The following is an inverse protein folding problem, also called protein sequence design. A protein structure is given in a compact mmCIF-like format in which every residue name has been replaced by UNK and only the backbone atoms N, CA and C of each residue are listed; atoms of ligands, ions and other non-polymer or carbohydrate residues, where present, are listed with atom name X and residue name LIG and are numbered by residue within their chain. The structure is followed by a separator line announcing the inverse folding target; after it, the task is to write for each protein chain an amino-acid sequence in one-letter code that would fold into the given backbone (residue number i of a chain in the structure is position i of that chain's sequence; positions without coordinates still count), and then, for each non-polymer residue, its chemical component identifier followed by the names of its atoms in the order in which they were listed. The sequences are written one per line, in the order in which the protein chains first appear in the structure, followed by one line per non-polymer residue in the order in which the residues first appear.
data_IF_415915355054
#
_entry.id   IF_415915355054
#
_cell.length_a   1.000
_cell.length_b   1.000
_cell.length_c   1.000
_cell.angle_alpha   90.00
_cell.angle_beta   90.00
_cell.angle_gamma   90.00
#
_symmetry.space_group_name_H-M   'P 1'
#
loop_
_entity.id
_entity.type
_entity.pdbx_description
1 polymer ?
#
# COMPACT_ATOMS: atom_id res chain seq x y z
N UNK A 1 17.66 10.93 18.05
CA UNK A 1 16.99 12.26 19.09
C UNK A 1 16.50 11.25 20.26
N UNK A 2 16.94 12.08 21.45
CA UNK A 2 16.39 11.40 22.74
C UNK A 2 14.79 11.39 22.58
N UNK A 3 13.93 10.07 22.91
CA UNK A 3 12.63 9.93 23.15
C UNK A 3 12.26 11.62 23.65
N UNK A 4 11.35 12.00 23.28
CA UNK A 4 10.32 13.31 23.45
C UNK A 4 11.02 14.07 23.40
N UNK A 5 12.31 14.57 22.84
CA UNK A 5 12.74 15.72 23.12
C UNK A 5 12.77 15.94 21.33
N UNK A 6 12.57 17.57 21.29
CA UNK A 6 12.70 18.45 19.91
C UNK A 6 14.09 18.35 19.67
N UNK A 7 14.10 17.83 18.29
CA UNK A 7 15.47 18.56 17.33
C UNK A 7 15.02 18.72 16.12
N UNK A 8 16.15 19.48 15.64
CA UNK A 8 16.58 20.22 14.53
C UNK A 8 15.65 18.80 13.48
N UNK A 9 14.94 19.45 12.41
CA UNK A 9 15.76 18.26 11.05
C UNK A 9 16.69 17.30 11.03
N UNK A 10 17.00 16.10 11.38
CA UNK A 10 18.08 15.48 10.89
C UNK A 10 17.75 14.92 9.81
N UNK A 11 16.79 15.19 9.25
CA UNK A 11 17.18 14.69 7.62
C UNK A 11 17.49 16.28 6.87
N UNK A 12 17.38 15.86 5.27
CA UNK A 12 17.62 17.25 4.63
C UNK A 12 18.72 18.05 5.21
N UNK A 13 19.42 18.00 6.18
CA UNK A 13 20.85 19.05 6.59
C UNK A 13 19.84 20.26 7.20
N UNK A 14 18.46 19.53 8.08
CA UNK A 14 17.84 20.86 8.75
C UNK A 14 17.06 21.57 8.02
N UNK A 15 16.61 21.28 6.88
CA UNK A 15 15.70 21.87 5.75
C UNK A 15 14.44 21.66 6.34
N UNK A 16 13.84 20.47 6.34
CA UNK A 16 12.69 20.45 7.13
C UNK A 16 12.29 21.06 8.25
N UNK A 17 11.01 20.68 8.89
CA UNK A 17 9.94 21.26 9.90
C UNK A 17 11.06 20.23 11.31
N UNK A 18 10.91 20.94 12.27
CA UNK A 18 11.48 20.16 13.62
C UNK A 18 10.93 19.14 13.79
N UNK A 19 11.82 18.44 14.45
CA UNK A 19 11.20 16.73 15.24
C UNK A 19 11.27 16.64 16.36
N UNK A 20 10.82 15.11 16.55
CA UNK A 20 10.53 14.99 18.08
C UNK A 20 11.12 13.34 18.25
N UNK A 21 12.00 13.51 18.83
CA UNK A 21 12.49 11.72 19.13
C UNK A 21 11.24 10.77 19.80
N UNK A 22 11.61 9.63 19.21
CA UNK A 22 10.50 8.66 19.43
C UNK A 22 10.56 7.86 20.35
N UNK A 23 8.81 8.09 20.95
CA UNK A 23 8.79 7.36 22.64
C UNK A 23 7.96 6.29 22.12
N UNK A 24 8.43 5.31 20.94
CA UNK A 24 8.21 4.29 21.33
C UNK A 24 6.69 4.07 21.43
N UNK A 25 5.90 4.44 20.66
CA UNK A 25 3.90 4.65 21.26
C UNK A 25 3.42 3.14 20.59
N UNK A 26 4.12 2.52 19.63
CA UNK A 26 4.02 1.38 18.63
C UNK A 26 2.65 1.94 17.82
N UNK A 27 2.40 3.13 17.48
CA UNK A 27 0.98 3.64 16.85
C UNK A 27 1.53 4.51 15.20
N UNK A 28 2.79 3.79 14.36
CA UNK A 28 3.20 4.22 13.60
C UNK A 28 2.44 3.71 12.33
N UNK A 29 1.26 2.53 12.70
CA UNK A 29 0.32 2.03 11.50
C UNK A 29 -0.79 2.78 11.80
N UNK A 30 -1.31 3.37 12.69
CA UNK A 30 -2.33 4.33 12.80
C UNK A 30 -2.41 6.08 12.66
N UNK A 31 -0.79 6.16 12.54
CA UNK A 31 -0.36 7.87 12.99
C UNK A 31 0.26 8.09 14.10
N UNK A 32 1.52 8.59 13.60
CA UNK A 32 2.56 9.05 14.88
C UNK A 32 2.13 10.61 15.25
N UNK A 33 1.78 10.80 16.12
CA UNK A 33 1.09 11.95 17.32
C UNK A 33 1.92 12.58 17.60
N UNK A 34 3.14 11.99 17.95
CA UNK A 34 4.40 12.18 18.24
C UNK A 34 5.55 13.43 17.51
N UNK A 35 5.15 13.08 16.26
CA UNK A 35 6.15 14.22 15.28
C UNK A 35 7.46 13.29 15.33
N UNK A 36 7.69 12.06 15.46
CA UNK A 36 8.65 11.39 15.46
C UNK A 36 9.06 10.67 14.32
N UNK A 37 7.67 10.22 13.36
CA UNK A 37 7.55 9.64 12.30
C UNK A 37 8.30 10.29 10.58
N UNK A 38 8.71 10.08 10.43
CA UNK A 38 9.32 10.97 9.09
C UNK A 38 8.23 10.24 7.67
N UNK A 39 7.34 11.42 7.97
CA UNK A 39 6.26 11.08 6.79
C UNK A 39 6.46 12.42 5.83
N UNK A 40 5.36 12.02 4.88
CA UNK A 40 5.95 12.79 3.33
C UNK A 40 5.63 14.17 3.80
N UNK A 41 4.32 14.76 4.43
CA UNK A 41 3.68 15.97 4.47
C UNK A 41 5.07 16.41 5.47
N UNK A 42 6.06 15.68 6.22
CA UNK A 42 7.29 16.50 7.11
C UNK A 42 8.56 16.12 5.98
N UNK A 43 8.41 15.93 4.92
CA UNK A 43 9.76 15.97 4.36
C UNK A 43 9.49 16.68 2.88
N UNK A 44 9.45 15.61 1.74
CA UNK A 44 9.69 15.84 0.50
C UNK A 44 8.14 16.96 0.23
N UNK A 45 6.83 16.47 1.22
CA UNK A 45 5.87 17.80 0.52
C UNK A 45 6.18 19.27 1.08
N UNK A 46 6.24 18.68 2.35
CA UNK A 46 6.85 19.99 3.15
C UNK A 46 8.27 21.17 2.34
N UNK A 47 8.86 20.74 1.95
CA UNK A 47 9.99 21.20 1.29
C UNK A 47 9.44 21.36 -0.08
N UNK A 48 9.13 20.61 -0.82
CA UNK A 48 8.31 21.21 -2.31
C UNK A 48 7.69 22.38 -1.87
N UNK A 49 6.43 22.83 -0.80
CA UNK A 49 6.04 23.84 -0.58
C UNK A 49 6.44 25.24 -0.05
N UNK A 50 7.88 24.75 0.43
CA UNK A 50 8.94 25.78 0.51
C UNK A 50 9.57 25.97 -0.32
N UNK A 51 9.58 25.52 -1.78
CA UNK A 51 9.96 25.97 -2.74
C UNK A 51 8.90 26.26 -4.01
N UNK A 52 7.69 26.47 -3.29
CA UNK A 52 6.72 27.24 -3.82
C UNK A 52 5.76 25.97 -5.27
N UNK A 53 5.87 24.83 -4.53
CA UNK A 53 4.73 24.22 -5.10
C UNK A 53 3.05 24.29 -4.41
N UNK A 54 1.87 24.08 -5.05
CA UNK A 54 1.09 24.24 -4.62
C UNK A 54 0.28 22.88 -4.09
N UNK A 55 -0.25 22.76 -3.07
CA UNK A 55 -1.12 21.54 -2.80
C UNK A 55 -2.69 21.87 -2.62
N UNK A 56 -3.12 21.22 -3.83
CA UNK A 56 -4.68 20.90 -3.41
C UNK A 56 -5.19 19.84 -2.81
N UNK A 57 -5.61 20.01 -1.49
CA UNK A 57 -5.56 19.02 -0.92
C UNK A 57 -7.59 18.94 -0.81
N UNK A 58 -8.30 17.86 -0.63
CA UNK A 58 -9.53 17.27 -1.14
C UNK A 58 -9.90 17.48 -2.93
N UNK A 59 -8.82 17.48 -3.40
CA UNK A 59 -9.45 17.74 -5.06
C UNK A 59 -8.98 16.08 -5.88
N UNK A 60 -10.23 15.61 -6.82
CA UNK A 60 -9.85 14.04 -7.55
C UNK A 60 -9.73 14.95 -8.60
N UNK A 61 -8.49 14.52 -9.14
CA UNK A 61 -8.61 14.38 -10.76
C UNK A 61 -9.48 13.50 -11.54
N UNK A 62 -10.06 13.79 -12.56
CA UNK A 62 -11.19 12.59 -13.45
C UNK A 62 -11.17 12.49 -14.32
N UNK A 63 -10.26 13.93 -15.39
CA UNK A 63 -10.16 13.62 -16.67
C UNK A 63 -8.43 14.34 -16.74
N UNK A 64 -7.88 13.72 -17.71
CA UNK A 64 -6.89 13.98 -18.30
C UNK A 64 -6.41 13.86 -20.12
N UNK A 65 -6.50 15.05 -20.99
CA UNK A 65 -6.29 14.44 -21.98
C UNK A 65 -5.35 15.60 -22.61
N UNK A 66 -4.56 15.69 -23.88
CA UNK A 66 -3.35 15.96 -24.30
C UNK A 66 -4.26 17.52 -25.15
N UNK A 67 -4.02 18.98 -24.79
CA UNK A 67 -4.52 20.28 -25.57
C UNK A 67 -4.88 20.03 -27.03
N UNK A 68 -4.12 19.23 -28.09
CA UNK A 68 -3.82 19.27 -29.16
C UNK A 68 -4.01 17.55 -29.50
N UNK A 69 -4.09 17.02 -31.04
CA UNK A 69 -3.72 16.18 -31.94
C UNK A 69 -2.42 15.92 -31.43
N UNK A 70 -1.25 15.83 -30.28
CA UNK A 70 -0.09 15.50 -30.72
C UNK A 70 0.54 15.09 -29.45
N UNK A 71 0.08 14.16 -28.59
CA UNK A 71 0.38 13.67 -27.80
C UNK A 71 0.36 13.94 -26.78
N UNK A 72 0.30 15.65 -26.45
CA UNK A 72 0.36 16.30 -25.12
C UNK A 72 1.93 16.87 -25.40
N UNK A 73 2.67 16.78 -26.41
CA UNK A 73 3.81 17.78 -26.51
C UNK A 73 3.78 19.38 -26.36
N UNK A 74 2.60 20.21 -26.71
CA UNK A 74 1.83 21.20 -26.29
C UNK A 74 1.06 20.65 -25.07
N UNK A 75 1.20 19.96 -24.28
CA UNK A 75 0.90 20.22 -23.32
C UNK A 75 -0.48 19.16 -22.56
N UNK A 76 -1.53 19.26 -21.53
CA UNK A 76 -2.35 18.51 -21.21
C UNK A 76 -3.02 19.36 -20.32
N UNK A 77 -4.85 19.23 -20.49
CA UNK A 77 -6.00 19.88 -20.01
C UNK A 77 -6.26 19.09 -18.86
N UNK A 78 -5.95 19.27 -17.47
CA UNK A 78 -6.49 18.47 -16.10
C UNK A 78 -8.09 19.04 -16.15
N UNK A 79 -8.89 18.09 -15.94
CA UNK A 79 -10.10 18.07 -14.82
C UNK A 79 -10.14 17.54 -13.44
N UNK A 80 -11.01 18.16 -12.91
CA UNK A 80 -10.72 17.61 -11.09
C UNK A 80 -12.34 18.59 -10.34
N UNK A 81 -11.96 18.23 -9.21
CA UNK A 81 -13.38 18.22 -8.38
C UNK A 81 -12.97 18.13 -7.21
N UNK A 82 -13.69 18.75 -6.27
CA UNK A 82 -13.64 18.51 -4.83
C UNK A 82 -13.98 16.85 -4.29
N UNK A 83 -13.30 16.02 -3.73
CA UNK A 83 -13.75 14.76 -3.20
C UNK A 83 -14.41 14.72 -2.30
N UNK A 84 -14.57 15.95 -1.38
CA UNK A 84 -15.42 15.89 -0.48
C UNK A 84 -16.99 17.00 -1.00
N UNK A 85 -18.12 16.69 -0.84
CA UNK A 85 -19.78 17.43 -1.04
C UNK A 85 -19.64 17.52 -2.35
N UNK A 86 -20.68 18.56 -2.96
CA UNK A 86 -20.88 18.95 -4.18
C UNK A 86 -20.19 20.33 -4.96
N UNK A 87 -18.63 19.32 -4.73
CA UNK A 87 -17.61 20.60 -5.82
C UNK A 87 -18.07 20.80 -7.59
N UNK A 88 -17.96 22.10 -7.96
CA UNK A 88 -17.56 22.45 -9.64
C UNK A 88 -16.68 21.59 -9.94
N UNK A 89 -16.84 21.28 -11.66
CA UNK A 89 -15.57 20.58 -11.78
C UNK A 89 -14.57 22.01 -12.27
N UNK A 90 -13.63 21.67 -12.00
CA UNK A 90 -12.31 22.62 -12.45
C UNK A 90 -11.53 21.76 -13.55
N UNK A 91 -10.18 23.13 -14.17
CA UNK A 91 -9.69 22.69 -15.10
C UNK A 91 -8.46 23.50 -15.07
N UNK A 92 -7.31 22.94 -15.16
CA UNK A 92 -5.79 23.69 -15.45
C UNK A 92 -5.45 22.82 -16.64
N UNK A 93 -4.30 23.69 -16.87
CA UNK A 93 -3.43 23.63 -18.34
C UNK A 93 -2.15 23.42 -17.67
N UNK A 94 -1.69 21.99 -17.98
CA UNK A 94 0.10 22.00 -17.91
C UNK A 94 0.91 21.47 -18.83
N UNK A 95 1.95 21.78 -18.87
CA UNK A 95 2.51 20.93 -20.06
C UNK A 95 3.36 19.48 -19.50
N UNK A 96 3.40 19.28 -18.47
CA UNK A 96 3.88 17.89 -17.74
C UNK A 96 2.83 17.68 -16.99
N UNK A 97 2.74 15.97 -16.84
CA UNK A 97 2.35 15.56 -15.73
C UNK A 97 2.67 14.17 -15.27
N UNK A 98 2.48 13.64 -13.49
CA UNK A 98 2.75 12.89 -13.16
C UNK A 98 1.92 12.36 -12.25
N UNK A 99 1.34 11.01 -12.97
CA UNK A 99 0.69 10.10 -11.76
C UNK A 99 1.48 9.84 -10.67
N UNK A 100 0.70 9.71 -9.75
CA UNK A 100 1.19 9.23 -8.08
C UNK A 100 0.19 9.10 -7.14
N UNK A 101 -0.99 8.40 -7.80
CA UNK A 101 -1.92 7.89 -7.21
C UNK A 101 -1.74 6.86 -6.18
N UNK A 102 -0.93 6.07 -6.13
CA UNK A 102 -0.60 4.63 -6.10
C UNK A 102 -1.72 3.72 -7.05
N UNK A 103 -1.46 2.57 -6.75
CA UNK A 103 -1.75 1.36 -8.06
C UNK A 103 -3.44 2.05 -7.84
N UNK A 104 -4.60 1.75 -6.69
CA UNK A 104 -5.69 2.01 -6.34
C UNK A 104 -6.18 3.73 -6.56
N UNK A 105 -5.12 4.82 -7.25
CA UNK A 105 -5.64 5.71 -7.54
C UNK A 105 -5.36 5.30 -9.29
N UNK A 106 -4.00 5.55 -9.70
CA UNK A 106 -3.42 5.61 -10.82
C UNK A 106 -3.75 5.09 -11.68
N UNK A 107 -3.99 3.34 -11.65
CA UNK A 107 -4.80 2.79 -12.63
C UNK A 107 -6.18 2.45 -12.81
N UNK A 108 -7.07 2.31 -11.81
CA UNK A 108 -7.61 2.53 -12.16
C UNK A 108 -8.62 4.21 -13.46
N UNK A 109 -7.63 5.33 -12.45
CA UNK A 109 -8.20 6.82 -13.62
C UNK A 109 -7.46 6.15 -14.96
N UNK A 110 -6.04 6.01 -15.23
CA UNK A 110 -5.90 5.48 -16.45
C UNK A 110 -6.34 4.71 -17.32
N UNK A 111 -7.13 3.87 -16.89
CA UNK A 111 -8.11 2.87 -17.47
C UNK A 111 -9.54 3.79 -17.65
N UNK A 112 -10.00 4.27 -17.29
CA UNK A 112 -10.65 5.00 -17.37
C UNK A 112 -11.22 6.59 -18.00
N UNK A 113 -9.80 6.79 -18.12
CA UNK A 113 -9.38 7.66 -19.19
C UNK A 113 -9.22 7.44 -20.29
N UNK A 114 -8.61 6.10 -20.48
CA UNK A 114 -8.23 5.47 -21.51
C UNK A 114 -9.68 4.98 -22.63
N UNK A 115 -10.70 4.49 -22.10
CA UNK A 115 -11.73 3.82 -22.24
C UNK A 115 -12.95 4.90 -22.56
N UNK A 116 -12.46 6.12 -21.80
CA UNK A 116 -13.33 7.55 -22.41
C UNK A 116 -12.73 8.33 -23.55
N UNK A 117 -11.18 7.60 -24.44
CA UNK A 117 -10.78 8.12 -25.43
C UNK A 117 -10.06 9.57 -24.59
N UNK A 118 -9.98 9.59 -23.80
CA UNK A 118 -9.09 11.26 -23.48
C UNK A 118 -8.15 11.01 -23.22
N UNK A 119 -7.24 9.44 -23.31
CA UNK A 119 -5.69 8.48 -23.59
C UNK A 119 -6.01 7.56 -24.09
N UNK A 120 -6.12 7.24 -25.39
CA UNK A 120 -6.97 6.50 -26.16
C UNK A 120 -4.96 5.51 -26.20
N UNK A 121 -4.04 6.34 -26.77
CA UNK A 121 -3.00 5.69 -26.98
C UNK A 121 -1.87 4.93 -25.48
N UNK A 122 -2.83 4.86 -24.80
CA UNK A 122 -1.73 3.91 -23.32
C UNK A 122 -2.14 2.81 -23.62
N UNK A 123 -0.65 1.89 -23.45
CA UNK A 123 -0.52 1.02 -23.72
C UNK A 123 -1.42 -0.58 -23.31
N UNK A 124 -2.12 -1.22 -23.90
CA UNK A 124 -3.10 -2.50 -23.38
C UNK A 124 -2.87 -3.33 -22.17
N UNK A 125 -0.82 -3.18 -21.96
CA UNK A 125 -0.72 -3.89 -20.78
C UNK A 125 -1.39 -3.18 -19.51
N UNK A 126 -1.59 -2.27 -19.25
CA UNK A 126 -2.22 -1.17 -18.33
C UNK A 126 -3.36 -2.29 -17.71
N UNK A 127 -2.83 -1.94 -16.01
CA UNK A 127 -3.54 -3.27 -15.21
C UNK A 127 -2.75 -4.13 -15.45
N UNK A 128 -2.42 -4.65 -15.97
CA UNK A 128 -1.57 -6.03 -16.18
C UNK A 128 -0.23 -6.11 -15.35
N UNK A 129 0.02 -7.62 -14.73
CA UNK A 129 1.00 -7.63 -13.69
C UNK A 129 1.28 -7.06 -12.52
N UNK A 130 -0.03 -6.76 -11.83
CA UNK A 130 -0.20 -6.63 -10.38
C UNK A 130 0.05 -7.87 -9.58
N UNK A 131 0.38 -7.18 -8.31
CA UNK A 131 1.23 -8.10 -7.45
C UNK A 131 0.50 -7.76 -6.02
N UNK A 132 0.79 -8.83 -4.98
CA UNK A 132 -0.30 -8.49 -3.66
C UNK A 132 1.41 -8.38 -2.27
N UNK A 133 2.40 -8.63 -2.84
CA UNK A 133 3.37 -8.84 -2.50
C UNK A 133 3.69 -10.34 -1.58
N UNK A 134 2.77 -11.35 -2.07
CA UNK A 134 2.77 -12.64 -1.87
C UNK A 134 2.36 -12.37 -0.02
N UNK A 135 1.69 -11.71 0.29
CA UNK A 135 1.54 -11.47 1.24
C UNK A 135 0.38 -12.33 2.35
N UNK A 136 1.09 -12.46 3.77
CA UNK A 136 -0.12 -13.47 4.43
C UNK A 136 -0.54 -11.95 5.79
N UNK A 137 -1.47 -11.51 6.40
CA UNK A 137 -1.71 -10.96 7.35
C UNK A 137 -2.50 -11.72 8.73
N UNK A 138 -1.38 -11.96 9.62
CA UNK A 138 -1.96 -12.58 10.45
C UNK A 138 -1.90 -12.37 12.18
N UNK A 139 -3.20 -12.42 12.61
CA UNK A 139 -3.13 -11.45 14.27
C UNK A 139 -3.11 -12.91 15.09
N UNK A 140 -2.67 -12.86 16.39
CA UNK A 140 -2.25 -13.37 17.73
C UNK A 140 -2.59 -12.41 18.79
N UNK A 141 -3.87 -13.22 19.47
CA UNK A 141 -4.60 -12.19 20.39
C UNK A 141 -3.71 -12.61 21.61
N UNK A 142 -3.36 -12.33 22.74
CA UNK A 142 -2.80 -13.34 24.12
C UNK A 142 -4.11 -13.23 25.05
N UNK A 143 -4.57 -14.68 25.55
CA UNK A 143 -5.37 -15.09 26.46
C UNK A 143 -4.91 -14.83 27.54
N UNK A 144 -3.99 -14.73 28.14
CA UNK A 144 -3.48 -14.53 29.39
C UNK A 144 -3.36 -13.41 30.11
N UNK A 145 -3.64 -13.46 31.37
CA UNK A 145 -4.17 -12.14 31.82
C UNK A 145 -2.95 -11.26 32.52
N UNK A 146 -2.30 -11.88 32.31
CA UNK A 146 -0.35 -11.25 32.53
C UNK A 146 0.27 -11.39 31.36
N UNK A 147 0.16 -10.48 30.83
CA UNK A 147 1.03 -10.73 29.04
C UNK A 147 2.17 -9.50 29.36
N UNK A 148 2.65 -9.41 28.27
CA UNK A 148 3.91 -8.35 27.86
C UNK A 148 2.71 -7.33 27.14
N UNK A 149 3.24 -6.16 26.90
CA UNK A 149 2.43 -4.76 26.89
C UNK A 149 3.42 -5.23 24.89
N UNK A 150 2.47 -5.18 24.15
CA UNK A 150 2.63 -5.64 23.11
C UNK A 150 2.96 -4.15 21.98
N UNK A 151 2.29 -2.95 22.80
CA UNK A 151 2.28 -1.94 22.09
C UNK A 151 3.51 -1.18 22.31
N UNK A 152 4.53 -0.91 23.03
CA UNK A 152 5.40 -0.54 23.20
C UNK A 152 6.83 -0.93 22.31
N UNK A 153 7.34 0.31 21.79
CA UNK A 153 8.09 -0.01 20.28
C UNK A 153 7.81 0.77 19.26
N UNK A 154 8.75 0.96 17.94
CA UNK A 154 8.23 1.05 16.77
C UNK A 154 7.14 0.04 16.41
N UNK A 155 6.23 0.07 15.46
CA UNK A 155 5.25 -0.50 15.08
C UNK A 155 6.46 -2.28 14.12
N UNK A 156 6.97 -1.34 13.40
CA UNK A 156 7.68 -2.62 12.32
C UNK A 156 9.50 -2.09 12.77
N UNK A 157 10.06 -3.24 14.23
CA UNK A 157 11.22 -3.18 14.56
C UNK A 157 12.32 -4.27 14.18
N UNK A 158 11.79 -5.50 13.24
CA UNK A 158 12.45 -6.40 13.16
C UNK A 158 11.89 -7.26 12.18
N UNK A 159 13.01 -8.00 11.24
CA UNK A 159 12.18 -8.97 10.43
C UNK A 159 12.66 -10.18 10.61
N UNK A 160 11.82 -10.94 10.34
CA UNK A 160 12.80 -12.67 10.31
C UNK A 160 12.71 -13.25 9.48
N UNK A 161 14.23 -13.48 8.93
CA UNK A 161 14.17 -14.31 7.42
C UNK A 161 14.05 -16.01 8.00
N UNK A 162 13.20 -16.44 7.01
CA UNK A 162 12.58 -17.74 7.20
C UNK A 162 13.53 -18.46 6.29
N UNK A 163 14.06 -17.90 4.82
CA UNK A 163 14.32 -18.33 3.82
C UNK A 163 14.65 -17.47 2.90
N UNK A 164 15.11 -17.71 1.48
CA UNK A 164 15.75 -16.72 0.56
C UNK A 164 15.08 -16.03 -0.24
N UNK A 165 13.53 -16.42 -0.05
CA UNK A 165 12.50 -15.66 -0.90
C UNK A 165 10.94 -15.44 0.41
N UNK A 166 11.27 -15.08 1.69
CA UNK A 166 10.54 -15.32 2.38
C UNK A 166 10.68 -14.87 3.96
N UNK A 167 9.83 -13.88 4.68
CA UNK A 167 10.04 -13.12 5.75
C UNK A 167 9.04 -12.46 6.20
N UNK A 168 9.17 -12.90 7.69
CA UNK A 168 8.22 -12.11 8.33
C UNK A 168 8.71 -11.37 9.31
N UNK A 169 7.82 -10.01 9.43
CA UNK A 169 7.53 -8.75 10.41
C UNK A 169 6.50 -8.91 11.61
N UNK A 170 6.69 -9.02 12.97
CA UNK A 170 5.83 -8.67 14.02
C UNK A 170 5.43 -7.53 13.76
N UNK A 171 4.25 -6.52 13.96
CA UNK A 171 3.74 -5.37 13.45
C UNK A 171 3.18 -5.33 14.60
N UNK A 172 3.27 -4.17 15.22
CA UNK A 172 2.68 -3.51 16.68
C UNK A 172 1.81 -2.14 16.52
N UNK A 173 1.01 -2.01 16.64
CA UNK A 173 0.04 -1.24 16.59
C UNK A 173 -0.26 -0.50 18.52
N UNK A 174 -0.48 0.88 18.51
CA UNK A 174 -0.46 1.97 19.05
C UNK A 174 -1.61 1.40 20.53
N UNK A 175 -1.57 1.90 21.57
CA UNK A 175 -2.63 1.84 22.58
C UNK A 175 -3.93 2.42 22.24
N UNK A 176 -4.89 1.25 22.26
CA UNK A 176 -6.24 2.11 22.10
C UNK A 176 -6.77 1.65 20.74
N UNK A 177 -5.97 1.00 19.93
CA UNK A 177 -6.30 0.77 18.82
C UNK A 177 -6.89 -1.17 18.47
N UNK A 178 -8.02 -1.04 17.88
CA UNK A 178 -8.96 -2.33 18.10
C UNK A 178 -9.64 -2.75 16.35
N UNK A 179 -9.31 -2.15 15.91
CA UNK A 179 -9.72 -2.25 14.21
C UNK A 179 -9.65 -3.40 13.42
N UNK A 180 -8.66 -4.18 13.74
CA UNK A 180 -8.11 -5.35 13.07
C UNK A 180 -9.03 -6.43 13.67
N UNK A 181 -9.87 -5.94 15.16
CA UNK A 181 -10.36 -7.22 15.90
C UNK A 181 -11.96 -7.41 14.99
N UNK A 182 -12.59 -6.59 14.18
CA UNK A 182 -13.43 -6.67 13.61
C UNK A 182 -13.37 -7.27 11.91
N UNK A 183 -12.44 -7.17 11.42
CA UNK A 183 -11.49 -7.38 10.38
C UNK A 183 -11.49 -9.17 10.62
N UNK A 184 -11.07 -9.52 11.07
CA UNK A 184 -10.75 -10.69 11.48
C UNK A 184 -11.68 -11.66 11.97
N UNK A 185 -11.03 -13.61 11.72
CA UNK A 185 -11.88 -14.59 12.20
C UNK A 185 -10.44 -15.69 12.47
N UNK A 186 -10.84 -16.58 12.97
CA UNK A 186 -9.86 -17.59 13.39
C UNK A 186 -9.48 -18.13 12.17
N UNK A 187 -8.50 -18.47 11.75
CA UNK A 187 -7.85 -18.91 10.65
C UNK A 187 -7.95 -20.05 10.11
N UNK A 188 -8.17 -20.38 9.09
CA UNK A 188 -8.97 -21.60 8.50
C UNK A 188 -8.57 -21.88 6.98
N UNK A 189 -8.49 -23.23 6.58
CA UNK A 189 -7.87 -23.53 5.13
C UNK A 189 -8.53 -24.47 4.58
N UNK A 190 -9.09 -24.38 3.37
CA UNK A 190 -9.57 -25.34 2.47
C UNK A 190 -9.66 -25.02 0.98
N UNK A 191 -9.91 -25.80 0.07
CA UNK A 191 -10.01 -25.06 -1.28
C UNK A 191 -11.50 -24.63 -0.76
N UNK A 192 -12.68 -25.57 -0.73
CA UNK A 192 -14.08 -25.12 -0.56
C UNK A 192 -14.04 -24.11 0.74
N UNK A 193 -15.25 -23.20 0.05
CA UNK A 193 -15.40 -21.96 1.40
C UNK A 193 -16.05 -22.45 2.60
N UNK A 194 -16.94 -23.31 2.42
CA UNK A 194 -18.06 -24.14 3.00
C UNK A 194 -17.31 -24.89 3.84
N UNK A 195 -16.04 -25.60 3.82
CA UNK A 195 -15.03 -25.80 4.57
C UNK A 195 -14.55 -25.44 5.78
N UNK A 196 -13.53 -24.25 5.28
CA UNK A 196 -12.97 -23.01 5.51
C UNK A 196 -13.97 -22.40 6.71
N UNK A 197 -15.13 -22.19 6.45
CA UNK A 197 -16.40 -21.87 7.23
C UNK A 197 -16.55 -22.61 8.26
N UNK A 198 -16.90 -23.96 8.13
CA UNK A 198 -17.06 -25.20 8.68
C UNK A 198 -16.16 -25.04 9.99
N UNK A 199 -14.48 -25.00 9.35
CA UNK A 199 -13.50 -25.28 10.27
C UNK A 199 -12.94 -23.59 11.00
N UNK A 200 -13.89 -22.60 10.95
CA UNK A 200 -13.43 -21.57 12.05
C UNK A 200 -14.77 -22.06 13.19
N UNK A 201 -15.78 -22.91 12.62
CA UNK A 201 -17.11 -23.10 14.03
C UNK A 201 -16.66 -24.13 14.47
N UNK A 202 -15.55 -24.74 14.19
CA UNK A 202 -14.91 -26.12 14.86
C UNK A 202 -13.98 -25.80 15.80
N UNK A 203 -13.16 -24.44 15.30
CA UNK A 203 -12.02 -24.26 16.48
C UNK A 203 -12.68 -23.23 17.58
N UNK A 204 -13.88 -23.03 17.15
CA UNK A 204 -14.26 -22.06 18.15
C UNK A 204 -15.10 -23.38 18.82
N UNK A 205 -15.44 -24.07 18.52
CA UNK A 205 -16.08 -25.41 19.79
C UNK A 205 -14.88 -25.97 20.05
N UNK A 206 -14.07 -26.26 19.66
CA UNK A 206 -12.85 -26.48 20.19
C UNK A 206 -12.21 -26.03 21.51
N UNK A 207 -12.05 -24.43 20.80
CA UNK A 207 -11.59 -23.66 22.14
C UNK A 207 -11.95 -22.41 22.42
N UNK A 208 -13.62 -22.94 22.72
CA UNK A 208 -14.32 -21.59 23.57
C UNK A 208 -14.18 -20.68 24.11
N UNK A 209 -13.45 -20.79 25.64
CA UNK A 209 -13.04 -19.97 26.58
C UNK A 209 -11.92 -19.17 25.57
N UNK A 210 -10.87 -19.88 24.99
CA UNK A 210 -9.95 -18.62 24.66
C UNK A 210 -10.36 -17.51 23.50
N UNK A 211 -11.78 -18.43 22.08
CA UNK A 211 -12.17 -17.66 21.73
C UNK A 211 -13.20 -16.31 22.40
N UNK A 212 -13.98 -16.46 23.30
CA UNK A 212 -14.65 -15.47 23.84
C UNK A 212 -13.62 -14.92 24.82
N UNK A 213 -12.60 -15.41 25.03
CA UNK A 213 -11.65 -13.75 25.90
C UNK A 213 -10.95 -13.37 24.77
N UNK A 214 -10.35 -13.70 23.56
CA UNK A 214 -10.14 -12.82 22.79
C UNK A 214 -11.06 -11.80 21.79
N UNK A 215 -12.44 -12.36 21.94
CA UNK A 215 -13.20 -11.20 21.37
C UNK A 215 -13.32 -10.17 22.22
N UNK A 216 -13.77 -10.57 23.41
CA UNK A 216 -13.96 -9.78 24.70
C UNK A 216 -12.51 -9.24 25.55
N UNK A 217 -11.82 -9.09 24.68
CA UNK A 217 -10.13 -8.39 25.33
C UNK A 217 -10.06 -7.29 25.74
N UNK A 218 -9.82 -6.99 26.26
CA UNK A 218 -10.35 -5.56 27.05
C UNK A 218 -8.60 -4.94 26.42
N UNK A 219 -8.54 -3.71 25.80
CA UNK A 219 -7.30 -3.36 25.65
C UNK A 219 -6.06 -4.51 24.70
N UNK A 220 -7.02 -4.55 23.22
CA UNK A 220 -6.26 -5.39 22.07
C UNK A 220 -5.21 -4.85 22.03
N UNK A 221 -5.05 -3.55 21.27
CA UNK A 221 -3.71 -3.69 20.41
C UNK A 221 -2.39 -4.35 21.51
N UNK A 222 -2.47 -4.22 22.98
CA UNK A 222 -1.56 -4.15 24.33
C UNK A 222 -1.56 -6.10 23.98
N UNK A 223 -2.45 -7.01 23.95
CA UNK A 223 -2.61 -8.07 23.99
C UNK A 223 -2.00 -8.89 22.29
N UNK A 224 -2.15 -7.98 21.56
CA UNK A 224 -1.71 -8.26 19.95
C UNK A 224 -0.71 -8.45 19.43
N UNK A 225 -0.23 -9.29 18.35
CA UNK A 225 0.61 -9.03 17.27
C UNK A 225 0.39 -9.44 16.33
N UNK A 226 0.72 -8.40 15.10
CA UNK A 226 -0.01 -8.72 14.00
C UNK A 226 1.21 -9.64 13.29
N UNK A 227 1.32 -10.41 12.35
CA UNK A 227 2.41 -11.44 12.07
C UNK A 227 2.32 -10.93 10.48
N UNK A 228 2.85 -9.83 9.90
CA UNK A 228 3.20 -9.76 8.22
C UNK A 228 4.39 -10.51 8.05
N UNK A 229 3.78 -11.61 7.34
CA UNK A 229 4.20 -12.45 6.11
C UNK A 229 4.56 -11.91 4.52
N UNK A 230 5.67 -12.28 3.79
CA UNK A 230 5.75 -11.58 2.40
C UNK A 230 6.71 -12.49 1.87
N UNK A 231 6.43 -12.51 0.44
CA UNK A 231 7.36 -13.36 -0.31
C UNK A 231 7.83 -13.04 -1.49
N UNK A 232 8.99 -12.75 -2.25
CA UNK A 232 9.21 -12.84 -3.18
C UNK A 232 8.99 -13.04 -4.60
N UNK A 233 7.74 -14.24 -4.33
CA UNK A 233 7.57 -15.10 -5.34
C UNK A 233 6.64 -14.43 -5.97
N UNK A 234 6.81 -14.52 -8.03
CA UNK A 234 6.14 -13.82 -8.60
C UNK A 234 4.38 -14.68 -9.18
N UNK A 235 3.79 -13.87 -8.41
CA UNK A 235 2.01 -13.95 -8.74
C UNK A 235 1.49 -12.74 -9.13
N UNK A 236 0.90 -12.90 -10.44
CA UNK A 236 0.17 -11.95 -10.70
C UNK A 236 -0.90 -11.80 -11.30
N UNK A 237 -1.57 -10.82 -11.17
CA UNK A 237 -3.29 -10.38 -11.27
C UNK A 237 -3.22 -9.36 -12.58
N UNK A 238 -4.55 -8.98 -12.93
CA UNK A 238 -4.84 -8.07 -13.83
C UNK A 238 -6.45 -7.66 -12.83
N UNK A 239 -5.79 -6.02 -13.56
CA UNK A 239 -7.28 -4.80 -12.70
C UNK A 239 -7.36 -4.27 -14.29
N UNK A 240 -9.18 -4.71 -14.28
CA UNK A 240 -9.70 -4.20 -15.30
C UNK A 240 -10.97 -3.17 -14.86
N UNK A 241 -11.61 -2.64 -16.02
CA UNK A 241 -12.80 -1.56 -15.42
C UNK A 241 -14.16 -3.01 -16.09
N UNK A 242 -14.46 -3.51 -15.04
CA UNK A 242 -16.19 -4.79 -15.25
C UNK A 242 -17.22 -3.85 -15.26
N UNK A 243 -18.10 -4.92 -16.11
CA UNK A 243 -19.12 -4.24 -16.98
C UNK A 243 -20.09 -3.34 -15.83
N UNK A 244 -20.23 -3.00 -14.66
CA UNK A 244 -20.86 -1.24 -14.21
C UNK A 244 -20.13 -0.43 -13.87
N UNK A 245 -18.84 -0.26 -14.74
CA UNK A 245 -17.80 0.53 -14.48
C UNK A 245 -16.82 0.61 -12.88
N UNK A 246 -17.05 -0.85 -12.27
CA UNK A 246 -16.48 -1.18 -11.33
C UNK A 246 -14.67 -1.39 -11.34
N UNK A 247 -14.05 -1.58 -10.18
CA UNK A 247 -12.37 -1.95 -10.78
C UNK A 247 -13.05 -3.47 -10.14
N UNK A 248 -11.79 -4.72 -11.25
CA UNK A 248 -12.32 -5.86 -10.81
C UNK A 248 -11.11 -6.24 -11.19
N UNK A 249 -10.81 -7.33 -10.97
CA UNK A 249 -9.78 -8.40 -10.54
C UNK A 249 -9.68 -9.16 -11.50
N UNK A 250 -8.64 -9.80 -12.20
CA UNK A 250 -8.97 -11.28 -13.19
C UNK A 250 -7.63 -11.97 -13.06
N UNK A 251 -7.73 -13.18 -13.15
CA UNK A 251 -6.59 -14.28 -13.13
C UNK A 251 -5.53 -13.26 -14.65
N UNK A 252 -4.24 -13.26 -14.10
CA UNK A 252 -3.27 -13.26 -15.48
C UNK A 252 -2.50 -14.39 -15.53
N UNK A 253 -1.47 -14.54 -16.57
CA UNK A 253 -0.57 -15.98 -16.61
C UNK A 253 0.39 -16.46 -15.28
N UNK A 254 -0.35 -17.76 -15.09
CA UNK A 254 0.85 -17.66 -13.70
C UNK A 254 0.14 -18.24 -12.61
N UNK A 255 0.97 -18.69 -11.58
CA UNK A 255 0.56 -18.39 -10.09
C UNK A 255 -0.67 -17.50 -9.73
N UNK A 256 -1.58 -18.15 -8.94
CA UNK A 256 -2.45 -16.91 -8.59
C UNK A 256 -1.40 -16.34 -6.91
N UNK A 257 -2.34 -15.10 -6.72
CA UNK A 257 -2.32 -15.17 -5.30
C UNK A 257 -2.91 -15.79 -4.47
N UNK A 258 -2.96 -16.32 -3.14
CA UNK A 258 -3.20 -17.35 -2.60
C UNK A 258 -3.60 -16.85 -1.27
N UNK A 259 -4.81 -16.50 -0.29
CA UNK A 259 -5.05 -16.54 0.82
C UNK A 259 -4.72 -17.26 1.63
N UNK A 260 -3.86 -18.48 1.57
CA UNK A 260 -3.27 -19.30 1.87
C UNK A 260 -1.95 -19.43 2.06
N UNK A 261 -1.12 -18.89 2.56
CA UNK A 261 0.65 -19.34 3.06
C UNK A 261 0.88 -20.57 3.95
N UNK A 262 1.34 -21.50 3.86
CA UNK A 262 1.28 -22.68 4.59
C UNK A 262 2.29 -22.51 6.15
N UNK A 263 3.47 -21.39 5.10
CA UNK A 263 4.38 -21.10 5.88
C UNK A 263 4.04 -20.10 7.33
N UNK A 264 3.71 -18.87 6.53
CA UNK A 264 2.56 -18.03 7.59
C UNK A 264 1.91 -18.93 8.72
N UNK A 265 1.18 -19.64 8.52
CA UNK A 265 0.47 -20.44 8.69
C UNK A 265 1.00 -21.14 10.05
N UNK A 266 2.27 -21.60 9.80
CA UNK A 266 3.15 -22.50 10.58
C UNK A 266 4.00 -21.55 11.37
N UNK A 267 4.27 -20.51 11.21
CA UNK A 267 4.58 -19.69 12.18
C UNK A 267 3.45 -18.66 12.95
N UNK A 268 2.67 -18.22 12.95
CA UNK A 268 1.46 -18.26 13.27
C UNK A 268 1.04 -19.27 14.39
N UNK A 269 0.97 -20.59 13.82
CA UNK A 269 0.65 -21.44 15.31
C UNK A 269 1.60 -21.36 16.47
N UNK A 270 2.95 -21.45 15.99
CA UNK A 270 4.57 -20.97 16.79
C UNK A 270 4.08 -20.30 17.56
N UNK A 271 3.48 -18.93 17.20
CA UNK A 271 3.51 -17.70 17.87
C UNK A 271 2.02 -17.88 18.70
N UNK A 272 1.02 -18.11 18.41
CA UNK A 272 0.09 -18.88 18.99
C UNK A 272 0.00 -19.77 20.48
N UNK A 273 1.43 -20.24 20.20
CA UNK A 273 1.80 -21.50 21.50
C UNK A 273 2.34 -20.58 22.41
N UNK A 274 3.39 -19.70 21.73
CA UNK A 274 3.81 -18.72 22.80
C UNK A 274 3.61 -17.65 23.33
N UNK A 275 2.08 -17.48 23.15
CA UNK A 275 1.30 -16.02 23.61
C UNK A 275 -0.36 -16.56 24.29
N UNK A 276 -0.60 -18.17 24.37
CA UNK A 276 -1.37 -18.58 24.77
C UNK A 276 -2.90 -17.95 24.03
N UNK A 277 -2.62 -17.62 22.82
CA UNK A 277 -3.68 -16.86 21.47
C UNK A 277 -4.44 -17.93 20.33
N UNK A 278 -5.04 -17.47 20.12
CA UNK A 278 -5.97 -18.38 18.58
C UNK A 278 -5.00 -17.20 17.51
N UNK A 279 -4.36 -17.89 16.23
CA UNK A 279 -4.11 -17.18 14.77
C UNK A 279 -5.61 -16.79 14.25
N UNK A 280 -5.49 -15.57 13.96
CA UNK A 280 -6.68 -14.97 13.44
C UNK A 280 -6.13 -14.58 11.65
N UNK A 281 -6.78 -14.55 10.39
CA UNK A 281 -6.57 -13.95 9.75
C UNK A 281 -7.77 -13.14 9.19
N UNK A 282 -7.66 -11.96 8.03
CA UNK A 282 -8.51 -11.40 7.25
C UNK A 282 -9.83 -12.44 6.82
N UNK A 283 -11.24 -11.50 7.33
CA UNK A 283 -12.31 -12.33 7.59
C UNK A 283 -12.35 -12.80 5.66
N UNK A 284 -11.81 -11.92 4.83
CA UNK A 284 -11.56 -11.75 3.50
C UNK A 284 -11.21 -12.99 3.21
N UNK A 285 -9.86 -13.03 3.41
CA UNK A 285 -8.79 -14.14 3.00
C UNK A 285 -9.15 -15.77 3.21
N UNK A 286 -10.14 -15.85 4.61
CA UNK A 286 -10.97 -17.11 5.08
C UNK A 286 -12.03 -17.44 4.11
N UNK A 287 -13.02 -16.13 4.16
CA UNK A 287 -14.00 -16.80 3.53
C UNK A 287 -13.84 -16.74 1.92
N UNK A 288 -13.30 -15.83 0.90
CA UNK A 288 -13.19 -15.78 -0.58
C UNK A 288 -11.96 -16.88 -0.82
N UNK A 289 -10.86 -17.28 -0.17
CA UNK A 289 -9.40 -17.81 -0.49
C UNK A 289 -8.42 -17.17 -0.98
N UNK A 290 -8.87 -15.62 -1.33
CA UNK A 290 -7.81 -14.74 -2.27
C UNK A 290 -7.63 -13.70 -1.11
N UNK A 291 -5.94 -13.18 -0.93
CA UNK A 291 -5.25 -12.62 -0.28
C UNK A 291 -5.62 -10.89 -0.22
N UNK A 292 -5.55 -10.54 0.49
CA UNK A 292 -5.73 -9.13 1.59
C UNK A 292 -4.57 -9.27 1.36
N UNK A 293 -4.28 -7.58 0.91
CA UNK A 293 -2.78 -7.02 1.24
C UNK A 293 -2.77 -5.52 1.20
N UNK A 294 -1.77 -5.18 2.35
CA UNK A 294 -1.51 -3.93 2.12
C UNK A 294 -0.35 -3.14 1.25
N UNK A 295 0.38 -4.06 0.54
CA UNK A 295 1.36 -3.47 -0.80
C UNK A 295 0.91 -4.15 -2.09
N UNK A 296 0.02 -3.30 -2.54
CA UNK A 296 -0.65 -3.83 -3.96
C UNK A 296 0.25 -3.05 -4.75
N UNK A 297 0.86 -3.89 -5.84
CA UNK A 297 2.10 -3.26 -6.94
C UNK A 297 1.46 -3.59 -7.98
N UNK A 298 2.37 -3.11 -8.79
CA UNK A 298 2.39 -2.92 -10.34
C UNK A 298 0.90 -2.61 -11.20
N UNK A 299 0.45 -2.69 -12.54
CA UNK A 299 -0.68 -2.57 -13.01
C UNK A 299 -0.11 -1.12 -14.25
N UNK A 300 1.09 -0.24 -13.89
CA UNK A 300 1.69 0.16 -14.74
C UNK A 300 2.73 0.17 -15.14
N UNK A 301 3.02 -1.22 -15.13
CA UNK A 301 4.81 -1.56 -14.99
C UNK A 301 5.88 -1.12 -16.10
N UNK A 302 6.91 -1.01 -16.19
CA UNK A 302 8.39 -0.79 -17.00
C UNK A 302 7.77 -1.81 -17.87
N UNK A 303 8.13 -1.39 -19.19
CA UNK A 303 8.77 -2.37 -20.92
C UNK A 303 9.65 -1.83 -21.34
N UNK A 304 9.96 -2.75 -22.13
CA UNK A 304 10.69 -2.26 -23.35
C UNK A 304 10.03 -2.23 -24.48
N UNK A 305 8.79 -2.01 -24.58
CA UNK A 305 7.66 -0.94 -25.46
C UNK A 305 6.24 -1.45 -24.49
N UNK A 306 5.70 -0.51 -25.58
CA UNK A 306 4.27 -0.42 -25.33
C UNK A 306 3.61 -1.92 -25.42
N UNK A 307 4.06 -2.74 -25.99
CA UNK A 307 3.43 -4.32 -25.89
C UNK A 307 4.11 -4.90 -24.42
N UNK A 308 4.89 -4.78 -23.73
CA UNK A 308 5.60 -5.38 -22.60
C UNK A 308 5.35 -4.47 -21.39
N UNK A 309 4.94 -3.22 -21.80
CA UNK A 309 4.63 -2.39 -20.41
C UNK A 309 3.48 -1.19 -21.01
N UNK A 310 3.87 -0.42 -19.74
CA UNK A 310 2.79 0.78 -19.51
C UNK A 310 3.78 2.07 -19.70
N UNK A 311 5.38 2.00 -19.09
CA UNK A 311 6.11 3.36 -19.19
C UNK A 311 7.18 2.65 -19.57
N UNK A 312 8.22 3.51 -20.26
CA UNK A 312 9.63 3.02 -20.06
C UNK A 312 10.59 2.70 -18.70
N UNK A 313 11.41 2.55 -19.06
CA UNK A 313 13.00 2.60 -18.69
C UNK A 313 13.21 4.05 -17.53
N UNK A 314 12.39 5.14 -18.05
CA UNK A 314 12.43 6.31 -17.87
C UNK A 314 11.63 6.60 -16.79
N UNK A 315 10.12 5.66 -16.19
CA UNK A 315 9.29 6.34 -16.37
C UNK A 315 8.07 7.05 -16.97
N UNK A 316 8.49 7.23 -18.32
CA UNK A 316 7.95 8.03 -19.26
C UNK A 316 6.62 7.17 -19.83
N UNK A 317 5.66 7.59 -19.82
CA UNK A 317 4.17 6.58 -20.60
C UNK A 317 4.55 6.18 -22.09
N UNK A 318 4.10 5.10 -22.25
CA UNK A 318 4.33 4.98 -23.82
C UNK A 318 2.65 5.47 -24.55
N UNK A 319 3.46 5.74 -25.64
CA UNK A 319 1.81 7.36 -26.16
C UNK A 319 2.18 8.78 -25.70
N UNK A 320 2.38 8.80 -25.07
CA UNK A 320 2.75 10.31 -24.44
C UNK A 320 3.90 10.89 -24.18
N UNK A 321 3.87 12.19 -24.69
CA UNK A 321 5.36 12.78 -24.29
C UNK A 321 4.96 13.81 -22.87
N UNK A 322 5.91 14.14 -22.41
CA UNK A 322 5.57 15.04 -20.94
C UNK A 322 4.68 14.42 -19.69
N UNK A 323 4.75 13.02 -19.65
CA UNK A 323 3.62 12.23 -19.22
C UNK A 323 4.14 10.67 -18.39
N UNK A 324 4.51 10.80 -17.11
CA UNK A 324 4.87 9.99 -16.35
C UNK A 324 4.33 9.23 -15.27
N UNK A 325 4.57 7.92 -14.41
CA UNK A 325 4.24 7.20 -13.39
C UNK A 325 4.86 6.97 -12.45
N UNK A 326 5.08 7.58 -11.43
CA UNK A 326 5.90 7.64 -9.97
C UNK A 326 4.98 7.24 -8.68
N UNK A 327 4.77 5.81 -8.94
CA UNK A 327 4.28 5.39 -7.56
C UNK A 327 4.25 3.56 -7.43
N UNK A 328 3.65 3.20 -6.57
CA UNK A 328 3.56 1.67 -6.57
C UNK A 328 3.30 0.91 -7.62
N UNK A 329 2.49 1.39 -8.65
CA UNK A 329 1.93 0.96 -10.13
C UNK A 329 3.38 0.80 -11.30
N UNK A 330 4.10 1.33 -10.71
CA UNK A 330 5.46 1.08 -11.58
C UNK A 330 6.06 0.08 -11.60
N UNK A 331 5.79 -0.83 -10.12
CA UNK A 331 6.75 -1.63 -9.47
C UNK A 331 6.44 -2.86 -10.53
N UNK A 332 7.86 -3.30 -11.27
CA UNK A 332 7.50 -4.28 -12.18
C UNK A 332 7.87 -5.48 -11.68
N UNK A 333 8.38 -6.29 -9.87
CA UNK A 333 8.23 -7.11 -9.78
C UNK A 333 8.17 -7.12 -8.01
N UNK A 334 7.59 -8.37 -7.57
CA UNK A 334 7.38 -8.79 -6.10
C UNK A 334 8.73 -8.62 -5.25
N UNK A 335 8.78 -7.34 -4.46
CA UNK A 335 10.23 -7.09 -3.90
C UNK A 335 10.33 -8.28 -2.44
N UNK A 336 9.07 -9.10 -2.15
CA UNK A 336 8.84 -9.33 -0.79
C UNK A 336 9.44 -8.74 0.85
N UNK A 337 9.92 -7.26 0.32
CA UNK A 337 9.30 -6.49 1.78
C UNK A 337 8.66 -5.36 1.36
N UNK A 338 8.79 -4.20 2.71
CA UNK A 338 8.05 -2.98 2.25
C UNK A 338 8.44 -2.70 1.42
N UNK A 339 7.56 -1.81 -0.06
CA UNK A 339 7.89 -1.25 -0.86
C UNK A 339 8.50 0.29 -1.09
N UNK A 340 8.49 0.93 -0.38
CA UNK A 340 7.75 2.50 0.27
C UNK A 340 9.20 3.14 0.03
N UNK A 341 10.36 2.50 0.32
CA UNK A 341 11.99 3.16 -0.39
C UNK A 341 12.00 2.88 -1.81
N UNK A 342 11.74 1.25 -2.51
CA UNK A 342 12.06 1.20 -3.92
C UNK A 342 11.58 1.87 -4.67
N UNK A 343 10.12 2.54 -3.88
CA UNK A 343 8.91 3.42 -4.86
C UNK A 343 10.02 4.65 -4.85
N UNK A 344 10.33 5.24 -3.65
CA UNK A 344 11.05 6.39 -3.73
C UNK A 344 12.45 6.39 -4.53
N UNK A 345 13.13 5.44 -4.58
CA UNK A 345 14.39 5.68 -4.83
C UNK A 345 13.98 5.30 -6.55
N UNK A 346 13.14 4.60 -7.41
CA UNK A 346 12.88 4.88 -8.59
C UNK A 346 12.10 6.10 -9.00
N UNK A 347 11.63 6.66 -8.45
CA UNK A 347 10.86 8.08 -8.59
C UNK A 347 11.98 9.17 -8.53
N UNK A 348 12.67 9.25 -7.41
CA UNK A 348 14.02 10.11 -7.11
C UNK A 348 14.65 10.29 -8.59
N UNK A 349 15.39 8.14 -8.89
CA UNK A 349 15.92 8.68 -10.33
C UNK A 349 15.09 9.39 -11.55
N UNK A 350 13.66 8.93 -11.78
CA UNK A 350 13.09 9.44 -12.51
C UNK A 350 13.08 10.85 -12.84
N UNK A 351 13.10 11.75 -11.47
CA UNK A 351 12.80 13.10 -11.11
C UNK A 351 14.06 13.66 -11.41
N UNK A 352 15.51 13.07 -11.33
CA UNK A 352 16.97 13.46 -11.54
C UNK A 352 17.25 14.12 -13.24
N UNK A 353 16.38 13.12 -14.10
CA UNK A 353 15.93 13.34 -15.69
C UNK A 353 14.99 14.62 -16.22
N UNK A 354 14.62 14.98 -15.38
CA UNK A 354 13.49 16.25 -15.19
C UNK A 354 14.60 17.37 -15.45
N UNK A 355 15.02 18.63 -15.88
CA UNK A 355 15.56 19.56 -15.78
C UNK A 355 15.20 20.32 -15.08
N UNK A 356 16.05 21.01 -14.31
CA UNK A 356 16.13 21.96 -12.99
C UNK A 356 14.89 23.04 -14.24
N UNK A 357 14.19 23.69 -12.83
CA UNK A 357 13.41 25.37 -13.56
C UNK A 357 14.21 26.33 -13.56
N UNK A 358 14.70 27.05 -14.65
CA UNK A 358 15.52 28.46 -14.68
C UNK A 358 14.96 29.02 -13.77
N UNK A 359 15.74 29.38 -12.85
CA UNK A 359 15.16 30.60 -11.43
C UNK A 359 15.45 31.81 -12.17
N UNK A 360 15.75 32.20 -12.90
CA UNK A 360 15.85 33.71 -13.52
C UNK A 360 14.98 33.76 -14.27
N UNK A 361 13.77 33.02 -15.17
CA UNK A 361 13.07 33.21 -16.11
C UNK A 361 11.62 34.13 -15.75
N UNK A 362 11.11 34.26 -14.23
CA UNK A 362 9.62 34.47 -13.77
C UNK A 362 9.55 36.06 -13.37
#
# INVERSE_FOLDING_TARGET
GQPGEKVSDPYFNGKGPDRTGCIHCGACMTGCRHNAKNTLDKNYLYLAQDLGAEILAEHEVIDVRPLDNDRGESGYMVQFKKSTGNGKLKKIETRNIVFAGGVLGTVPLLLKLKQKGSLPDISDMLGGNVRTNNESLMVVTSTDKDHPDYTSGVSIGSILDIDKNSHLEPVRYGKGSGFFRMMTMPSAHHKWALLRIAGVFWKMIKQPFRFVKTLFANRYSSRSVILLFMQTLDSTLRLKTGKLRSLVTEAESGPLPSGHIPEASKLARKVSAKLNGIPYSNFYDVIRGTPTTAHILGGAVMGKDPTKGVIDKNNNVFGYKNMMVCDGSMISANPGVNPSLSITAISELAMSRIPAKDMESS
#
